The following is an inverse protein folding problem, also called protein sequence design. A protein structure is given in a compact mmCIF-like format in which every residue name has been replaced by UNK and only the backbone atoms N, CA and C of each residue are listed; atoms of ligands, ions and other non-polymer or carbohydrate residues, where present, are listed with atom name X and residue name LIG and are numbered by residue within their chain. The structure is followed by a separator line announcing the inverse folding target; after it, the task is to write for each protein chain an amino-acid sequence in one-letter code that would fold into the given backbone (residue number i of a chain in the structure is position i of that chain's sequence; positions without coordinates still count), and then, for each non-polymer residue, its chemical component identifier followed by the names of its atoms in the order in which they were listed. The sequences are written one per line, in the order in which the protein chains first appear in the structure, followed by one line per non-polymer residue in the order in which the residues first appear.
data_IF_024408663223
#
_entry.id   IF_024408663223
#
_cell.length_a   1.000
_cell.length_b   1.000
_cell.length_c   1.000
_cell.angle_alpha   90.00
_cell.angle_beta   90.00
_cell.angle_gamma   90.00
#
_symmetry.space_group_name_H-M   'P 1'
#
loop_
_entity.id
_entity.type
_entity.pdbx_description
1 polymer ?
#
# COMPACT_ATOMS: atom_id res chain seq x y z
N UNK A 1 5.99 -13.83 -16.14
CA UNK A 1 6.67 -12.89 -16.91
C UNK A 1 5.95 -11.86 -18.18
N UNK A 2 4.80 -12.24 -18.38
CA UNK A 2 3.56 -11.65 -19.03
C UNK A 2 3.05 -10.44 -18.22
N UNK A 3 2.51 -10.30 -16.65
CA UNK A 3 2.26 -9.73 -15.61
C UNK A 3 3.13 -8.87 -16.20
N UNK A 4 4.58 -8.75 -15.54
CA UNK A 4 5.39 -7.90 -15.39
C UNK A 4 5.26 -6.78 -16.65
N UNK A 5 4.94 -7.64 -17.89
CA UNK A 5 5.27 -6.63 -18.80
C UNK A 5 4.79 -5.46 -18.97
N UNK A 6 3.31 -5.76 -18.87
CA UNK A 6 1.63 -5.27 -18.94
C UNK A 6 1.89 -4.26 -17.55
N UNK A 7 2.63 -4.75 -16.68
CA UNK A 7 2.51 -3.87 -15.46
C UNK A 7 3.72 -2.23 -15.85
N UNK A 8 4.99 -2.92 -16.56
CA UNK A 8 5.87 -1.75 -17.26
C UNK A 8 5.22 -1.28 -18.28
N UNK A 9 4.76 -1.15 -18.98
CA UNK A 9 3.49 -0.57 -20.24
C UNK A 9 2.55 0.13 -19.70
N UNK A 10 1.82 -0.10 -18.40
CA UNK A 10 1.06 0.84 -17.50
C UNK A 10 1.60 1.88 -16.96
N UNK A 11 2.92 1.24 -16.27
CA UNK A 11 3.37 2.31 -15.68
C UNK A 11 4.08 3.64 -16.65
N UNK A 12 4.84 3.10 -17.86
CA UNK A 12 5.16 4.04 -19.06
C UNK A 12 4.24 4.72 -19.62
N UNK A 13 2.93 4.30 -19.93
CA UNK A 13 1.78 4.78 -20.34
C UNK A 13 1.48 6.29 -19.12
N UNK A 14 1.28 5.58 -17.74
CA UNK A 14 0.99 6.62 -16.77
C UNK A 14 1.80 7.75 -16.96
N UNK A 15 3.61 7.52 -16.57
CA UNK A 15 4.27 8.48 -16.93
C UNK A 15 4.05 9.60 -17.85
N UNK A 16 3.64 8.97 -19.36
CA UNK A 16 3.68 9.68 -20.30
C UNK A 16 2.78 10.85 -20.39
N UNK A 17 1.10 9.96 -19.51
CA UNK A 17 -0.07 10.76 -19.44
C UNK A 17 0.53 12.28 -18.41
N UNK A 18 1.08 11.83 -17.26
CA UNK A 18 1.44 13.15 -16.59
C UNK A 18 2.24 13.91 -16.94
N UNK A 19 3.06 13.49 -17.61
CA UNK A 19 4.15 14.74 -18.20
C UNK A 19 3.08 15.46 -19.19
N UNK A 20 2.33 15.01 -20.04
CA UNK A 20 1.41 15.67 -21.44
C UNK A 20 0.68 16.62 -20.48
N UNK A 21 0.07 16.17 -19.27
CA UNK A 21 -1.04 16.90 -18.53
C UNK A 21 -0.19 18.07 -17.87
N UNK A 22 0.85 17.72 -17.50
CA UNK A 22 1.87 18.84 -16.60
C UNK A 22 2.25 19.80 -17.54
N UNK A 23 2.45 19.77 -19.08
CA UNK A 23 2.26 20.46 -19.82
C UNK A 23 1.61 21.36 -20.18
N UNK A 24 0.16 20.30 -20.24
CA UNK A 24 -0.99 21.33 -20.92
C UNK A 24 -1.34 22.41 -19.63
N UNK A 25 -1.02 21.85 -18.34
CA UNK A 25 -1.56 22.73 -17.51
C UNK A 25 -0.49 24.00 -17.36
N UNK A 26 0.99 23.87 -17.24
CA UNK A 26 2.05 24.96 -17.63
C UNK A 26 1.34 25.78 -18.95
N UNK A 27 1.14 25.25 -20.21
CA UNK A 27 0.69 25.93 -21.18
C UNK A 27 -1.07 26.93 -21.35
N UNK A 28 -1.34 26.88 -20.09
CA UNK A 28 -2.98 27.01 -19.49
C UNK A 28 -3.84 26.30 -20.81
N UNK A 29 -3.47 25.50 -21.23
CA UNK A 29 -4.58 24.37 -22.11
C UNK A 29 -5.74 23.92 -21.06
N UNK A 30 -5.14 23.32 -20.30
CA UNK A 30 -6.09 23.07 -18.84
C UNK A 30 -6.23 23.76 -17.81
N UNK A 31 -7.13 24.85 -17.41
CA UNK A 31 -7.38 25.54 -16.00
C UNK A 31 -8.24 25.18 -15.43
N UNK A 32 -9.20 24.15 -15.86
CA UNK A 32 -10.63 23.40 -15.40
C UNK A 32 -10.48 22.56 -14.22
N UNK A 33 -10.87 22.60 -13.19
CA UNK A 33 -10.57 22.33 -11.79
C UNK A 33 -11.24 20.54 -12.25
N UNK A 34 -12.46 20.62 -12.79
CA UNK A 34 -13.28 19.59 -12.85
C UNK A 34 -12.66 18.47 -13.69
N UNK A 35 -11.63 18.91 -14.66
CA UNK A 35 -11.39 18.10 -15.96
C UNK A 35 -10.07 17.48 -14.99
N UNK A 36 -9.11 18.23 -13.96
CA UNK A 36 -8.47 17.51 -13.18
C UNK A 36 -8.56 16.42 -12.13
N UNK A 37 -10.10 16.84 -11.63
CA UNK A 37 -10.47 15.55 -10.72
C UNK A 37 -10.44 14.49 -11.39
N UNK A 38 -11.53 14.42 -12.88
CA UNK A 38 -11.84 13.34 -13.42
C UNK A 38 -10.40 12.38 -13.57
N UNK A 39 -9.49 13.15 -14.50
CA UNK A 39 -7.98 12.52 -14.69
C UNK A 39 -7.76 11.65 -13.20
N UNK A 40 -7.97 12.38 -11.95
CA UNK A 40 -7.22 11.98 -11.16
C UNK A 40 -8.57 10.80 -10.29
N UNK A 41 -9.63 10.39 -10.54
CA UNK A 41 -10.06 9.60 -10.06
C UNK A 41 -9.92 8.47 -11.28
N UNK A 42 -10.18 8.69 -12.37
CA UNK A 42 -9.77 7.99 -13.87
C UNK A 42 -8.51 6.66 -13.36
N UNK A 43 -7.46 7.43 -12.66
CA UNK A 43 -6.21 6.73 -12.64
C UNK A 43 -5.83 6.21 -11.11
N UNK A 44 -6.71 6.80 -10.34
CA UNK A 44 -6.57 6.61 -8.92
C UNK A 44 -7.58 5.07 -8.55
N UNK A 45 -8.95 5.36 -8.85
CA UNK A 45 -10.07 4.65 -8.92
C UNK A 45 -9.77 2.82 -9.23
N UNK A 46 -8.83 2.62 -10.24
CA UNK A 46 -8.78 1.14 -10.24
C UNK A 46 -7.81 0.43 -9.32
N UNK A 47 -7.01 1.42 -8.77
CA UNK A 47 -5.67 1.13 -8.18
C UNK A 47 -6.35 0.87 -6.51
N UNK A 48 -7.09 1.46 -6.12
CA UNK A 48 -7.95 0.88 -4.94
C UNK A 48 -8.44 -0.12 -4.96
N UNK A 49 -8.55 -0.82 -5.93
CA UNK A 49 -9.35 -2.16 -5.73
C UNK A 49 -8.16 -3.36 -6.37
N UNK A 50 -7.66 -2.87 -6.48
CA UNK A 50 -6.30 -3.83 -6.44
C UNK A 50 -4.98 -4.17 -5.47
N UNK A 51 -4.57 -5.49 -4.95
CA UNK A 51 -3.73 -5.33 -3.81
C UNK A 51 -2.63 -4.23 -4.16
N UNK A 52 -1.93 -3.70 -3.30
CA UNK A 52 -0.26 -2.87 -3.17
C UNK A 52 0.51 -3.74 -4.23
N UNK A 53 1.16 -3.41 -5.44
CA UNK A 53 1.66 -4.02 -6.51
C UNK A 53 3.32 -3.87 -6.41
N UNK A 54 3.20 -2.28 -5.63
CA UNK A 54 5.51 -2.53 -6.16
C UNK A 54 5.41 -2.29 -4.27
N UNK A 55 4.99 -2.32 -2.91
CA UNK A 55 5.15 -2.58 -2.07
C UNK A 55 4.47 -3.08 -0.87
N UNK A 56 5.65 -3.98 -0.06
CA UNK A 56 4.96 -4.77 1.10
C UNK A 56 4.55 -4.68 2.53
N UNK A 57 5.35 -3.38 2.26
CA UNK A 57 5.28 -2.51 3.77
C UNK A 57 3.80 -2.57 4.44
N UNK A 58 2.58 -2.80 3.65
CA UNK A 58 1.43 -2.87 4.07
C UNK A 58 1.15 -4.42 4.56
N UNK A 59 1.77 -5.24 4.55
CA UNK A 59 2.03 -6.78 5.12
C UNK A 59 2.63 -6.47 6.41
N UNK A 60 3.88 -5.59 6.33
CA UNK A 60 4.32 -5.31 7.95
C UNK A 60 3.23 -4.92 9.03
N UNK A 61 2.80 -4.03 8.45
CA UNK A 61 1.76 -3.68 8.97
C UNK A 61 0.19 -4.02 9.49
N UNK A 62 0.36 -4.99 9.23
CA UNK A 62 -0.71 -5.87 9.05
C UNK A 62 -0.23 -6.96 9.99
N UNK A 63 1.19 -7.04 9.96
CA UNK A 63 1.55 -8.08 10.72
C UNK A 63 2.09 -7.80 12.20
N UNK A 64 2.40 -6.57 12.35
CA UNK A 64 2.35 -5.77 13.75
C UNK A 64 0.85 -5.60 14.65
N UNK A 65 0.13 -5.40 13.43
CA UNK A 65 -1.46 -5.35 14.25
C UNK A 65 -1.83 -6.78 14.74
N UNK A 66 -1.42 -7.79 14.35
CA UNK A 66 -1.70 -8.94 14.59
C UNK A 66 -1.23 -9.59 15.58
N UNK A 67 0.59 -9.18 16.30
CA UNK A 67 1.10 -8.97 17.62
C UNK A 67 0.20 -8.49 18.32
N UNK A 68 0.00 -6.92 18.34
CA UNK A 68 -1.13 -6.55 18.96
C UNK A 68 -2.48 -7.07 19.47
N UNK A 69 -3.14 -7.73 18.70
CA UNK A 69 -4.16 -8.85 18.45
C UNK A 69 -4.65 -9.83 19.16
N UNK A 70 -2.96 -10.48 19.54
CA UNK A 70 -2.41 -11.64 19.83
C UNK A 70 -2.23 -11.12 21.84
N UNK A 71 -2.41 -9.85 21.64
CA UNK A 71 -1.59 -9.23 23.19
C UNK A 71 -0.38 -9.36 23.67
N UNK A 72 0.52 -9.26 22.19
CA UNK A 72 2.38 -9.50 21.82
C UNK A 72 2.56 -7.77 22.12
N UNK A 73 3.38 -7.63 22.64
CA UNK A 73 3.80 -6.32 22.78
C UNK A 73 4.59 -6.47 21.01
N UNK A 74 4.64 -5.55 20.54
CA UNK A 74 5.03 -5.06 18.92
C UNK A 74 6.49 -4.41 18.78
N UNK A 75 6.78 -3.45 19.97
CA UNK A 75 7.76 -2.66 20.24
C UNK A 75 9.37 -3.81 20.90
N UNK A 76 8.66 -4.75 21.32
CA UNK A 76 9.92 -6.40 21.73
C UNK A 76 10.14 -7.23 20.35
N UNK A 77 8.77 -7.40 19.85
CA UNK A 77 8.48 -8.61 19.35
C UNK A 77 8.19 -8.10 17.90
N UNK A 78 8.92 -9.06 17.00
CA UNK A 78 8.82 -9.13 15.84
C UNK A 78 7.96 -9.33 14.97
N UNK A 79 7.56 -9.54 13.83
CA UNK A 79 6.51 -10.72 13.03
C UNK A 79 6.97 -11.60 12.99
N UNK A 80 8.21 -12.39 12.62
CA UNK A 80 8.38 -13.59 13.40
C UNK A 80 8.48 -14.25 14.00
N UNK A 81 7.58 -13.49 15.04
CA UNK A 81 7.54 -14.20 16.62
C UNK A 81 6.16 -15.28 16.07
N UNK A 82 5.52 -15.33 14.85
CA UNK A 82 4.44 -15.85 14.87
C UNK A 82 3.89 -16.09 13.07
N UNK A 83 4.18 -17.36 13.07
CA UNK A 83 3.73 -18.26 11.72
C UNK A 83 2.68 -17.86 11.67
N UNK A 84 2.53 -18.36 10.35
CA UNK A 84 1.32 -17.71 9.50
C UNK A 84 1.08 -16.99 8.13
N UNK A 85 -0.02 -16.86 7.77
CA UNK A 85 -0.26 -16.22 6.02
C UNK A 85 0.08 -14.91 6.17
N UNK A 86 0.27 -13.93 7.47
CA UNK A 86 0.53 -12.62 7.48
C UNK A 86 1.94 -12.79 7.20
N UNK A 87 2.55 -13.66 7.95
CA UNK A 87 4.45 -13.42 7.86
C UNK A 87 4.66 -13.90 6.86
N UNK A 88 4.15 -14.89 5.98
CA UNK A 88 4.76 -14.87 4.36
C UNK A 88 4.44 -13.75 3.31
N UNK A 89 3.46 -12.76 3.65
CA UNK A 89 3.12 -11.31 3.19
C UNK A 89 4.09 -10.52 3.41
N UNK A 90 4.93 -10.68 4.55
CA UNK A 90 5.89 -9.39 4.52
C UNK A 90 7.17 -9.49 3.81
N UNK A 91 7.44 -8.36 3.83
CA UNK A 91 9.03 -7.88 2.86
C UNK A 91 9.83 -8.96 3.83
N UNK A 92 10.58 -9.96 3.29
CA UNK A 92 11.92 -10.42 3.63
C UNK A 92 13.04 -9.34 4.69
N UNK A 93 12.85 -8.23 4.63
CA UNK A 93 13.85 -6.95 5.11
C UNK A 93 13.32 -6.73 6.21
N UNK A 94 11.70 -6.95 6.66
CA UNK A 94 11.27 -6.53 7.93
C UNK A 94 10.51 -7.45 8.76
N UNK A 95 11.02 -8.91 8.55
CA UNK A 95 10.44 -10.00 9.47
C UNK A 95 10.81 -10.02 10.83
N UNK A 96 12.37 -9.40 11.26
CA UNK A 96 12.87 -9.45 12.28
C UNK A 96 12.78 -8.28 12.81
N UNK A 97 12.21 -6.99 12.31
CA UNK A 97 12.70 -5.80 12.78
C UNK A 97 11.00 -5.50 13.77
N UNK A 98 11.28 -5.08 14.81
CA UNK A 98 10.20 -4.60 16.04
C UNK A 98 9.65 -3.44 15.30
N UNK A 99 8.40 -2.95 15.41
CA UNK A 99 7.95 -1.74 15.21
C UNK A 99 8.42 -0.37 15.55
N UNK A 100 8.92 0.69 15.10
CA UNK A 100 8.71 2.03 15.16
C UNK A 100 7.74 2.49 15.03
N UNK A 101 6.55 2.61 15.22
CA UNK A 101 5.22 3.04 15.23
C UNK A 101 4.44 3.48 16.00
N UNK A 102 3.72 4.51 15.99
CA UNK A 102 3.50 5.27 17.40
C UNK A 102 2.33 4.58 18.02
N UNK A 103 1.38 4.23 19.31
CA UNK A 103 0.58 3.24 19.46
C UNK A 103 -1.38 3.45 18.76
N UNK A 104 -1.46 4.64 18.65
CA UNK A 104 -2.24 4.97 17.60
C UNK A 104 -2.33 4.34 16.32
N UNK A 105 -1.63 4.29 15.52
CA UNK A 105 -1.27 3.50 14.28
C UNK A 105 -1.83 1.98 14.30
N UNK A 106 -0.55 1.64 15.08
CA UNK A 106 -0.55 0.31 15.67
C UNK A 106 -1.98 -0.06 16.18
N UNK A 107 -2.75 0.64 16.54
CA UNK A 107 -4.62 0.31 16.63
C UNK A 107 -5.09 0.15 15.64
N UNK A 108 -4.76 0.99 15.09
CA UNK A 108 -5.43 1.19 13.91
C UNK A 108 -5.40 0.11 12.81
N UNK A 109 -4.21 -0.70 12.71
CA UNK A 109 -3.33 -2.11 11.76
C UNK A 109 -4.35 -3.12 13.08
N UNK A 110 -4.22 -3.07 14.38
CA UNK A 110 -5.00 -4.44 15.31
C UNK A 110 -6.38 -4.10 14.82
N UNK A 111 -6.61 -3.04 14.48
CA UNK A 111 -8.37 -2.71 13.80
C UNK A 111 -9.33 -3.32 12.76
N UNK A 112 -7.83 -3.06 11.42
CA UNK A 112 -7.92 -3.91 9.95
C UNK A 112 -7.95 -5.53 10.52
N UNK A 113 -7.13 -5.71 11.22
CA UNK A 113 -6.70 -7.66 11.54
C UNK A 113 -7.81 -8.14 12.32
N UNK A 114 -8.48 -7.02 12.73
CA UNK A 114 -9.74 -7.83 13.70
C UNK A 114 -10.85 -8.10 12.96
N UNK A 115 -11.12 -6.97 11.62
CA UNK A 115 -12.20 -6.84 10.55
C UNK A 115 -12.00 -7.69 9.44
N UNK A 116 -10.82 -8.02 8.98
CA UNK A 116 -10.30 -9.16 8.16
C UNK A 116 -10.44 -10.28 8.49
N UNK A 117 -10.17 -10.53 9.76
CA UNK A 117 -9.19 -11.46 10.38
C UNK A 117 -7.83 -12.38 9.74
N UNK A 118 -7.45 -13.51 9.11
CA UNK A 118 -6.19 -13.85 8.76
C UNK A 118 -6.58 -13.97 7.36
N UNK A 119 -7.58 -13.66 6.53
CA UNK A 119 -8.38 -13.37 5.18
C UNK A 119 -7.02 -12.06 4.51
N UNK A 120 -6.20 -12.66 3.68
CA UNK A 120 -5.63 -11.81 2.41
C UNK A 120 -5.81 -11.55 1.21
#
# INVERSE_FOLDING_TARGET
MFSKIVVAIGAIVLLRAWLLLGGDIRQGRILDRRRLNQVLLAWSLPLLLVPPLFSQDVYSYIAQGNLLRLGLDPYTMAPSAIPGPFLEAVSPWWLDTPTPYGPLFLLACKWVVVITGEHI
#
